data_IF_105480501861
#
_entry.id   IF_105480501861
#
_cell.length_a   1.000
_cell.length_b   1.000
_cell.length_c   1.000
_cell.angle_alpha   90.00
_cell.angle_beta   90.00
_cell.angle_gamma   90.00
#
_symmetry.space_group_name_H-M   'P 1'
#
loop_
_entity.id
_entity.type
_entity.pdbx_description
1 polymer ?
#
# COMPACT_ATOMS: atom_id res chain seq x y z
N UNK A 1 -5.55 -2.81 -3.46
CA UNK A 1 -4.07 -3.05 -3.28
C UNK A 1 -3.96 -4.85 -2.81
N UNK A 2 -4.90 -5.43 -2.29
CA UNK A 2 -4.27 -6.49 -1.58
C UNK A 2 -5.40 -7.58 -2.05
N UNK A 3 -4.91 -8.29 -3.07
CA UNK A 3 -5.64 -9.36 -3.66
C UNK A 3 -5.28 -10.85 -3.48
N UNK A 4 -5.23 -11.37 -2.12
CA UNK A 4 -5.41 -12.56 -1.74
C UNK A 4 -6.43 -12.89 -1.08
N UNK A 5 -6.72 -14.00 -1.71
CA UNK A 5 -8.26 -14.66 -1.17
C UNK A 5 -8.09 -15.07 0.18
N UNK A 6 -7.99 -14.91 0.87
CA UNK A 6 -8.68 -15.21 2.67
C UNK A 6 -9.78 -15.75 2.76
N UNK A 7 -10.15 -16.68 3.16
CA UNK A 7 -11.22 -17.28 3.77
C UNK A 7 -11.60 -16.55 4.98
N UNK A 8 -11.83 -15.51 4.59
CA UNK A 8 -13.33 -14.98 6.03
C UNK A 8 -14.03 -15.80 6.47
N UNK A 9 -14.45 -16.84 5.67
CA UNK A 9 -15.70 -17.60 6.32
C UNK A 9 -16.69 -16.86 5.71
N UNK A 10 -16.82 -15.98 4.95
CA UNK A 10 -17.95 -15.20 4.49
C UNK A 10 -18.42 -15.69 2.99
N UNK A 11 -19.21 -16.84 2.64
CA UNK A 11 -19.46 -17.04 1.38
C UNK A 11 -20.19 -16.43 0.77
N UNK A 12 -21.05 -15.59 1.14
CA UNK A 12 -22.47 -14.56 0.99
C UNK A 12 -22.12 -13.63 1.91
N UNK A 13 -22.83 -12.24 1.41
CA UNK A 13 -22.97 -10.92 2.31
C UNK A 13 -24.31 -11.26 2.53
N UNK A 14 -25.14 -10.96 3.76
CA UNK A 14 -25.73 -11.02 4.82
C UNK A 14 -26.66 -10.08 4.45
N UNK A 15 -27.76 -9.80 4.62
CA UNK A 15 -28.44 -8.80 5.29
C UNK A 15 -29.02 -8.41 5.84
N UNK A 16 -29.31 -7.08 6.54
CA UNK A 16 -29.71 -6.24 7.80
C UNK A 16 -30.83 -7.59 8.57
N UNK A 17 -32.02 -7.94 7.60
CA UNK A 17 -32.85 -8.41 8.18
C UNK A 17 -32.36 -10.02 8.47
N UNK A 18 -30.94 -10.54 7.62
CA UNK A 18 -30.59 -11.84 8.44
C UNK A 18 -29.58 -11.60 9.13
N UNK A 19 -29.47 -10.69 9.89
CA UNK A 19 -28.23 -10.93 10.99
C UNK A 19 -29.33 -10.26 12.45
N UNK A 20 -28.62 -11.14 13.21
CA UNK A 20 -29.29 -11.32 14.54
C UNK A 20 -28.24 -11.43 16.04
N UNK A 21 -28.90 -10.54 17.46
CA UNK A 21 -27.96 -9.90 18.60
C UNK A 21 -26.72 -8.91 17.99
N UNK A 22 -25.64 -9.31 18.54
CA UNK A 22 -24.55 -8.81 18.53
C UNK A 22 -24.02 -8.44 17.13
N UNK A 23 -24.44 -9.59 16.26
CA UNK A 23 -23.95 -8.86 14.74
C UNK A 23 -25.03 -8.00 13.83
N UNK A 24 -26.29 -7.92 14.47
CA UNK A 24 -27.29 -6.51 14.24
C UNK A 24 -27.03 -5.53 14.71
N UNK A 25 -26.48 -5.48 15.90
CA UNK A 25 -26.07 -4.23 17.00
C UNK A 25 -24.97 -4.08 16.17
N UNK A 26 -23.76 -4.63 15.61
CA UNK A 26 -22.72 -4.27 15.23
C UNK A 26 -22.95 -3.67 13.43
N UNK A 27 -23.71 -4.14 12.61
CA UNK A 27 -24.07 -3.53 11.51
C UNK A 27 -24.62 -2.38 11.85
N UNK A 28 -25.99 -1.94 12.92
CA UNK A 28 -26.62 -0.78 13.38
C UNK A 28 -25.11 0.66 13.61
N UNK A 29 -24.64 0.12 14.34
CA UNK A 29 -23.75 0.87 14.70
C UNK A 29 -22.15 1.74 13.39
N UNK A 30 -22.00 0.55 12.12
CA UNK A 30 -21.69 0.92 11.37
C UNK A 30 -22.55 1.85 10.15
N UNK A 31 -23.71 1.59 9.99
CA UNK A 31 -24.69 2.24 9.00
C UNK A 31 -24.67 3.70 9.79
N UNK A 32 -24.59 3.86 11.27
CA UNK A 32 -24.80 5.25 11.90
C UNK A 32 -23.57 5.91 11.79
N UNK A 33 -22.47 5.21 10.96
CA UNK A 33 -20.93 5.94 10.70
C UNK A 33 -20.72 6.08 12.67
N UNK A 34 -20.91 5.12 13.33
CA UNK A 34 -19.77 4.99 14.65
C UNK A 34 -18.68 4.16 14.25
N UNK A 35 -17.60 4.58 14.58
CA UNK A 35 -16.25 3.79 14.37
C UNK A 35 -16.05 2.91 15.22
N UNK A 36 -15.63 1.18 15.16
CA UNK A 36 -15.45 0.08 15.92
C UNK A 36 -13.90 0.27 16.49
N UNK A 37 -13.92 0.09 17.82
CA UNK A 37 -12.59 0.94 19.13
C UNK A 37 -11.94 -0.99 19.15
N UNK A 38 -11.09 -0.65 19.61
CA UNK A 38 -10.07 -2.21 20.04
C UNK A 38 -10.81 -3.05 20.68
N UNK A 39 -11.72 -2.97 21.97
CA UNK A 39 -12.48 -2.90 22.74
C UNK A 39 -13.62 -3.65 21.89
N UNK A 40 -14.14 -2.94 21.25
CA UNK A 40 -15.88 -3.21 20.74
C UNK A 40 -15.92 -4.78 20.62
N UNK A 41 -17.27 -5.16 20.46
CA UNK A 41 -17.33 -6.68 20.34
C UNK A 41 -17.33 -6.44 18.46
N UNK A 42 -17.10 -7.10 17.61
CA UNK A 42 -17.08 -7.32 16.22
C UNK A 42 -16.99 -8.00 15.60
N UNK A 43 -17.83 -8.63 14.28
CA UNK A 43 -17.46 -10.17 13.93
C UNK A 43 -16.30 -10.72 13.33
N UNK A 44 -15.93 -11.98 13.80
CA UNK A 44 -14.76 -12.22 13.66
C UNK A 44 -14.04 -12.59 12.41
N UNK A 45 -14.91 -12.69 11.35
CA UNK A 45 -15.24 -12.25 9.84
C UNK A 45 -14.02 -10.78 9.99
N UNK A 46 -14.93 -9.54 10.58
CA UNK A 46 -14.60 -8.26 10.60
C UNK A 46 -13.26 -7.99 10.89
N UNK A 47 -12.88 -8.67 11.69
CA UNK A 47 -11.30 -9.08 12.74
C UNK A 47 -10.61 -9.26 11.57
N UNK A 48 -10.39 -10.68 11.35
CA UNK A 48 -9.59 -11.20 10.28
C UNK A 48 -9.43 -10.93 9.04
N UNK A 49 -10.69 -9.81 8.28
CA UNK A 49 -9.86 -8.72 7.04
C UNK A 49 -9.69 -7.62 7.26
N UNK A 50 -9.69 -7.49 8.84
CA UNK A 50 -8.66 -5.93 9.26
C UNK A 50 -7.33 -6.46 9.40
N UNK A 51 -7.21 -7.17 9.80
CA UNK A 51 -5.99 -7.99 10.27
C UNK A 51 -4.99 -8.40 9.08
N UNK A 52 -5.81 -9.13 8.19
CA UNK A 52 -5.50 -8.86 6.54
C UNK A 52 -5.17 -8.23 6.09
N UNK A 53 -6.37 -6.93 5.99
CA UNK A 53 -5.65 -5.88 4.97
C UNK A 53 -4.80 -4.58 5.73
N UNK A 54 -4.69 -4.59 6.87
CA UNK A 54 -3.86 -3.73 7.87
C UNK A 54 -2.40 -4.68 8.14
N UNK A 55 -2.38 -5.72 8.02
CA UNK A 55 -1.15 -6.16 8.43
C UNK A 55 -0.13 -6.21 7.02
N UNK A 56 -1.20 -6.55 5.39
CA UNK A 56 -0.60 -6.27 4.24
C UNK A 56 -0.61 -5.08 3.59
N UNK A 57 -0.87 -3.97 4.59
CA UNK A 57 -0.50 -2.69 4.84
C UNK A 57 0.69 -2.22 5.26
N UNK A 58 1.01 -2.96 6.64
CA UNK A 58 2.23 -3.04 6.92
C UNK A 58 3.43 -3.44 6.06
N UNK A 59 2.85 -4.44 5.64
CA UNK A 59 4.10 -5.30 4.33
C UNK A 59 4.36 -4.33 3.70
N UNK A 60 3.86 -3.49 3.08
CA UNK A 60 3.56 -2.96 1.84
C UNK A 60 4.51 -1.52 1.64
N UNK A 61 4.50 -0.84 3.21
CA UNK A 61 5.35 0.30 3.78
C UNK A 61 6.71 -0.54 3.46
N UNK A 62 6.75 -1.60 4.60
CA UNK A 62 7.99 -2.24 4.62
C UNK A 62 9.10 -3.10 3.51
N UNK A 63 7.90 -3.55 2.14
CA UNK A 63 9.04 -4.19 0.85
C UNK A 63 9.03 -2.66 0.12
N UNK A 64 8.34 -1.68 0.42
CA UNK A 64 8.59 -0.52 -0.75
C UNK A 64 9.74 0.60 -0.16
N UNK A 65 10.43 -0.19 1.01
CA UNK A 65 11.24 0.72 1.07
C UNK A 65 12.71 0.19 0.58
N UNK A 66 12.36 -0.93 -0.10
CA UNK A 66 13.81 -1.82 -0.84
C UNK A 66 14.21 -1.06 -2.68
N UNK A 67 12.40 -0.88 -3.26
CA UNK A 67 13.41 -0.10 -4.42
C UNK A 67 13.77 1.29 -4.60
N UNK A 68 13.26 1.72 -3.30
CA UNK A 68 13.81 3.31 -3.37
C UNK A 68 14.98 3.02 -2.86
N UNK A 69 15.31 2.18 -1.59
CA UNK A 69 16.61 2.05 -1.14
C UNK A 69 17.60 1.38 -1.78
N UNK A 70 17.44 0.71 -2.86
CA UNK A 70 18.27 0.56 -3.96
C UNK A 70 18.99 1.89 -4.36
N UNK A 71 18.32 3.06 -4.51
CA UNK A 71 19.34 4.40 -5.23
C UNK A 71 19.68 5.55 -4.36
N UNK A 72 19.05 5.14 -2.81
CA UNK A 72 19.85 5.74 -1.87
C UNK A 72 21.34 6.26 -1.93
N UNK A 73 21.86 5.33 -2.50
CA UNK A 73 23.35 5.27 -2.44
C UNK A 73 24.07 6.30 -3.75
N UNK A 74 22.70 6.20 -4.72
CA UNK A 74 23.26 6.54 -6.09
C UNK A 74 22.74 7.61 -6.69
N UNK A 75 21.57 8.22 -6.06
CA UNK A 75 20.73 10.25 -5.96
C UNK A 75 21.83 10.52 -6.08
N UNK A 76 21.59 11.88 -7.85
CA UNK A 76 22.31 12.76 -8.63
C UNK A 76 22.47 13.57 -7.42
N UNK A 77 22.47 14.71 -6.65
CA UNK A 77 22.31 15.18 -5.70
C UNK A 77 22.47 14.57 -4.30
N UNK A 78 22.62 15.49 -3.44
CA UNK A 78 22.43 15.86 -1.93
C UNK A 78 21.02 16.27 -1.40
N UNK A 79 20.31 17.06 -2.05
CA UNK A 79 19.29 17.75 -1.98
C UNK A 79 17.94 16.23 -2.04
N UNK A 80 18.25 15.59 -3.35
CA UNK A 80 17.54 14.23 -3.72
C UNK A 80 17.93 12.99 -2.70
N UNK A 81 19.03 12.85 -2.26
CA UNK A 81 19.35 11.86 -1.69
C UNK A 81 18.67 12.35 0.20
N UNK A 82 18.99 13.24 0.10
CA UNK A 82 18.27 13.76 1.69
C UNK A 82 16.46 13.44 1.69
N UNK A 83 16.13 13.55 0.53
CA UNK A 83 14.69 13.70 0.10
C UNK A 83 14.09 12.49 0.42
N UNK A 84 14.93 11.59 -0.41
CA UNK A 84 14.98 10.32 -0.62
C UNK A 84 14.76 9.42 0.81
N UNK A 85 16.10 10.01 1.30
CA UNK A 85 16.55 9.36 3.00
C UNK A 85 15.15 9.81 3.92
N UNK A 86 14.76 10.78 3.90
CA UNK A 86 13.77 11.23 4.49
C UNK A 86 11.77 10.42 4.10
N UNK A 87 11.97 10.17 3.09
CA UNK A 87 10.78 9.05 2.43
C UNK A 87 10.82 8.03 2.66
N UNK A 88 11.88 7.47 2.57
CA UNK A 88 12.05 5.87 3.31
C UNK A 88 12.10 5.37 4.44
N UNK A 89 12.34 7.12 5.27
CA UNK A 89 12.33 6.80 6.96
C UNK A 89 10.81 6.86 7.28
N UNK A 90 10.63 7.60 6.66
CA UNK A 90 8.64 7.84 7.13
C UNK A 90 8.32 6.55 6.47
N UNK A 91 8.47 5.63 5.49
CA UNK A 91 7.98 4.46 4.98
C UNK A 91 7.44 3.44 6.01
N UNK A 92 9.34 3.96 7.12
CA UNK A 92 9.49 2.63 8.53
C UNK A 92 8.53 3.20 9.18
N UNK A 93 8.19 4.09 9.43
CA UNK A 93 7.15 4.73 10.50
C UNK A 93 6.03 4.60 10.32
N UNK A 94 5.62 4.63 9.42
CA UNK A 94 3.84 4.28 8.68
C UNK A 94 3.97 2.59 8.98
N UNK A 95 5.11 1.62 8.32
CA UNK A 95 4.99 0.58 9.20
C UNK A 95 4.53 0.70 10.34
N UNK A 96 5.21 0.49 11.46
CA UNK A 96 5.15 0.81 12.78
C UNK A 96 3.69 0.98 12.99
N UNK A 97 3.44 2.42 12.18
CA UNK A 97 1.47 2.45 13.00
C UNK A 97 0.69 1.53 12.49
N UNK A 98 0.87 1.17 11.79
CA UNK A 98 -0.02 -0.01 10.74
C UNK A 98 0.21 -1.23 11.50
N UNK A 99 1.54 -1.36 11.95
CA UNK A 99 1.22 -2.73 12.53
C UNK A 99 0.87 -2.53 14.37
N UNK A 100 1.35 -1.11 14.44
CA UNK A 100 0.30 -1.22 16.02
C UNK A 100 -1.11 -0.60 15.98
N UNK A 101 -2.02 -0.69 14.72
CA UNK A 101 -3.24 -1.02 14.27
C UNK A 101 -3.93 -2.42 14.36
N UNK A 102 -2.66 -3.20 13.79
CA UNK A 102 -3.11 -4.46 13.43
C UNK A 102 -3.12 -5.25 14.86
N UNK A 103 -2.08 -4.90 15.64
CA UNK A 103 -1.87 -5.37 16.79
C UNK A 103 -3.71 -5.08 17.97
N UNK A 104 -3.64 -4.41 17.77
CA UNK A 104 -5.33 -3.79 18.84
C UNK A 104 -6.56 -4.90 18.19
N UNK A 105 -6.04 -5.67 17.18
CA UNK A 105 -7.13 -7.05 17.02
C UNK A 105 -7.10 -8.14 17.29
N UNK A 106 -5.71 -7.95 17.92
CA UNK A 106 -5.35 -9.06 19.26
C UNK A 106 -4.20 -10.16 18.46
N UNK A 107 -3.57 -9.54 17.36
CA UNK A 107 -2.49 -10.36 16.90
C UNK A 107 -1.31 -9.74 17.60
N UNK A 108 -0.19 -10.13 17.13
CA UNK A 108 1.35 -9.74 16.99
C UNK A 108 2.05 -9.68 15.94
N UNK A 109 2.74 -8.33 16.14
CA UNK A 109 3.42 -8.08 14.85
C UNK A 109 4.50 -9.43 14.38
N UNK A 110 4.93 -10.08 15.25
CA UNK A 110 5.70 -11.16 14.96
C UNK A 110 5.32 -11.88 14.49
N UNK A 111 4.21 -12.50 14.52
CA UNK A 111 3.46 -13.21 13.66
C UNK A 111 2.98 -12.63 12.11
N UNK A 112 3.13 -11.27 12.30
CA UNK A 112 2.54 -11.00 11.02
C UNK A 112 3.32 -10.79 10.14
N UNK A 113 4.87 -10.49 10.66
CA UNK A 113 6.11 -11.07 10.06
C UNK A 113 6.73 -12.22 9.61
N UNK A 114 5.91 -12.83 10.32
CA UNK A 114 6.34 -14.34 9.90
C UNK A 114 6.12 -14.70 8.36
N UNK A 115 4.27 -14.55 8.60
CA UNK A 115 3.11 -14.72 7.62
C UNK A 115 3.94 -13.99 6.55
N UNK A 116 4.56 -12.80 6.50
CA UNK A 116 5.02 -11.94 5.06
C UNK A 116 6.35 -12.67 4.79
N UNK A 117 7.27 -13.27 5.65
CA UNK A 117 8.52 -13.70 5.60
C UNK A 117 8.03 -15.47 4.98
N UNK A 118 7.52 -16.29 4.98
CA UNK A 118 7.02 -17.72 4.46
C UNK A 118 5.95 -17.19 3.32
N UNK A 119 5.95 -16.00 2.53
CA UNK A 119 4.88 -15.58 2.06
C UNK A 119 3.33 -15.87 1.89
N UNK A 120 3.16 -16.26 3.08
CA UNK A 120 1.71 -16.68 3.60
C UNK A 120 0.83 -15.15 3.40
N UNK A 121 1.34 -14.28 3.80
CA UNK A 121 0.94 -12.80 3.86
C UNK A 121 1.38 -11.95 2.82
N UNK A 122 0.59 -11.17 2.07
CA UNK A 122 1.08 -10.63 0.91
C UNK A 122 1.59 -8.73 0.82
N UNK A 123 2.12 -8.15 0.12
CA UNK A 123 2.50 -6.42 0.41
C UNK A 123 2.03 -6.17 -1.14
N UNK A 124 1.74 -5.00 -1.61
CA UNK A 124 1.32 -4.27 -2.67
C UNK A 124 2.25 -4.85 -3.83
N UNK A 125 1.38 -5.59 -5.12
CA UNK A 125 1.90 -5.45 -6.08
C UNK A 125 2.99 -4.88 -6.84
N UNK A 126 2.82 -3.23 -6.57
CA UNK A 126 3.99 -2.67 -7.23
C UNK A 126 5.57 -2.79 -6.88
N UNK A 127 5.80 -3.48 -5.50
CA UNK A 127 7.04 -3.37 -4.92
C UNK A 127 7.50 -4.34 -5.43
N UNK A 128 7.33 -5.00 -6.36
CA UNK A 128 7.67 -6.50 -7.33
C UNK A 128 8.28 -5.59 -8.50
N UNK A 129 8.17 -4.34 -9.29
CA UNK A 129 8.83 -4.08 -10.44
C UNK A 129 10.21 -3.15 -9.70
N UNK A 130 11.33 -3.87 -10.46
CA UNK A 130 12.70 -3.16 -10.87
C UNK A 130 13.05 -1.52 -10.80
N UNK A 131 13.90 -0.71 -9.84
CA UNK A 131 13.95 0.74 -10.33
C UNK A 131 15.55 0.91 -10.72
N UNK A 132 15.27 0.66 -12.41
CA UNK A 132 16.35 0.59 -13.57
C UNK A 132 17.00 2.04 -13.86
N UNK A 133 16.57 2.87 -13.32
CA UNK A 133 16.91 4.12 -13.69
C UNK A 133 16.33 5.13 -12.43
N UNK A 134 17.19 6.93 -12.92
CA UNK A 134 17.14 7.34 -11.27
C UNK A 134 15.60 8.32 -11.56
N UNK A 135 15.10 7.71 -12.92
CA UNK A 135 13.69 8.30 -13.29
C UNK A 135 12.57 7.79 -12.37
N UNK A 136 12.86 6.36 -12.21
CA UNK A 136 11.96 5.34 -11.47
C UNK A 136 11.55 6.03 -10.17
N UNK A 137 12.51 6.54 -9.31
CA UNK A 137 12.05 6.69 -7.96
C UNK A 137 11.34 8.04 -8.23
N UNK A 138 11.09 8.88 -9.30
CA UNK A 138 9.82 9.91 -9.66
C UNK A 138 8.83 9.47 -9.57
N UNK A 139 8.92 8.39 -10.50
CA UNK A 139 7.62 7.69 -10.80
C UNK A 139 7.13 6.96 -9.70
N UNK A 140 8.12 6.44 -8.76
CA UNK A 140 7.44 5.65 -7.86
C UNK A 140 7.18 6.88 -6.82
N UNK A 141 7.76 8.01 -6.39
CA UNK A 141 7.05 8.79 -5.73
C UNK A 141 5.90 9.78 -6.58
N UNK A 142 5.56 9.77 -7.36
CA UNK A 142 4.73 10.65 -8.07
C UNK A 142 3.41 9.52 -8.44
N UNK A 143 3.58 8.24 -9.13
CA UNK A 143 2.38 7.73 -9.80
C UNK A 143 2.12 6.38 -8.33
N UNK A 144 3.13 5.77 -7.93
CA UNK A 144 3.03 4.78 -6.98
C UNK A 144 2.39 5.37 -5.62
N UNK A 145 3.33 6.41 -5.15
CA UNK A 145 2.30 6.91 -4.03
C UNK A 145 1.06 8.28 -4.40
N UNK A 146 1.25 8.60 -5.70
CA UNK A 146 -0.45 9.11 -6.09
C UNK A 146 -1.27 8.06 -5.85
N UNK A 147 -1.13 7.01 -6.50
CA UNK A 147 -2.40 5.77 -6.14
C UNK A 147 -2.36 5.19 -5.34
N UNK A 148 -1.58 5.06 -4.35
CA UNK A 148 -1.52 5.04 -2.59
C UNK A 148 -2.12 5.92 -1.72
N UNK A 149 -2.30 6.85 -2.03
CA UNK A 149 -2.99 8.20 -1.67
C UNK A 149 -4.54 8.20 -1.88
N UNK A 150 -4.73 8.12 -2.89
CA UNK A 150 -5.71 7.70 -3.76
C UNK A 150 -6.66 7.00 -2.94
N UNK A 151 -6.03 5.95 -2.76
CA UNK A 151 -6.21 4.69 -1.84
C UNK A 151 -6.56 4.83 -0.39
N UNK A 152 -6.07 5.41 0.01
CA UNK A 152 -5.34 5.44 1.53
C UNK A 152 -6.49 7.07 2.38
N UNK A 153 -6.64 8.22 1.22
CA UNK A 153 -7.29 8.95 1.47
C UNK A 153 -9.00 8.75 2.32
N UNK A 154 -9.81 7.88 1.30
CA UNK A 154 -10.95 7.23 1.90
C UNK A 154 -10.75 6.02 3.01
N UNK A 155 -9.48 5.76 3.55
CA UNK A 155 -9.33 4.75 4.54
C UNK A 155 -9.56 5.74 5.97
N UNK A 156 -9.30 7.07 5.74
CA UNK A 156 -9.05 8.04 6.87
C UNK A 156 -10.60 7.93 7.45
N UNK A 157 -11.82 7.54 6.69
CA UNK A 157 -13.12 7.06 6.91
C UNK A 157 -13.68 5.70 7.18
N UNK A 158 -12.71 4.89 7.03
CA UNK A 158 -12.74 3.04 7.77
C UNK A 158 -14.02 3.17 8.86
N UNK A 159 -14.43 1.89 8.98
CA UNK A 159 -15.45 1.92 10.25
C UNK A 159 -14.16 1.84 11.48
N UNK A 160 -12.91 1.13 11.30
CA UNK A 160 -12.15 0.64 12.22
C UNK A 160 -11.21 1.84 12.85
N UNK A 161 -11.54 2.14 13.84
CA UNK A 161 -10.87 3.56 14.23
C UNK A 161 -9.20 3.67 14.65
N UNK A 162 -8.73 2.78 15.13
CA UNK A 162 -7.41 2.29 15.12
C UNK A 162 -6.70 2.39 13.78
N UNK A 163 -7.25 2.07 12.82
CA UNK A 163 -6.84 2.18 10.94
C UNK A 163 -7.07 3.29 10.37
N UNK A 164 -8.02 4.05 10.88
CA UNK A 164 -9.00 5.03 10.17
C UNK A 164 -7.82 6.47 10.74
N UNK A 165 -6.96 6.20 11.99
CA UNK A 165 -6.41 6.70 12.94
C UNK A 165 -5.02 6.89 12.21
N UNK A 166 -4.40 5.67 12.10
CA UNK A 166 -3.53 5.38 11.39
C UNK A 166 -3.39 6.47 9.63
N UNK A 167 -4.19 6.07 9.14
CA UNK A 167 -4.47 6.30 7.76
C UNK A 167 -4.57 8.08 7.65
N UNK A 168 -4.98 8.82 8.73
CA UNK A 168 -4.83 10.21 9.06
C UNK A 168 -3.90 10.64 8.89
N UNK A 169 -3.05 9.80 9.92
CA UNK A 169 -1.01 10.12 9.80
C UNK A 169 -0.87 10.17 8.65
N UNK A 170 -0.60 9.12 8.36
CA UNK A 170 0.00 8.50 6.72
C UNK A 170 0.14 9.17 5.84
N UNK A 171 -1.17 9.93 5.34
CA UNK A 171 -1.88 10.96 4.50
C UNK A 171 -1.05 12.02 4.45
N UNK A 172 -0.78 12.46 5.74
CA UNK A 172 -0.57 13.45 6.00
C UNK A 172 0.66 14.31 5.59
N UNK A 173 1.46 12.90 5.77
CA UNK A 173 3.30 12.69 5.64
C UNK A 173 3.47 12.46 4.19
N UNK A 174 2.40 11.09 4.02
CA UNK A 174 3.10 10.90 2.18
C UNK A 174 2.95 11.99 1.28
N UNK A 175 1.74 12.77 1.86
CA UNK A 175 1.19 13.50 0.52
C UNK A 175 2.18 14.47 0.12
N UNK A 176 3.23 14.76 1.19
CA UNK A 176 4.61 15.96 0.98
C UNK A 176 5.49 14.85 0.13
N UNK A 177 5.92 13.89 0.53
CA UNK A 177 6.63 12.71 -0.47
C UNK A 177 6.47 12.87 -2.04
N UNK A 178 4.66 12.69 -2.32
CA UNK A 178 4.44 12.19 -3.46
C UNK A 178 4.71 14.03 -4.24
N UNK A 179 4.79 15.15 -3.47
CA UNK A 179 5.05 16.18 -4.19
C UNK A 179 6.35 16.03 -4.72
N UNK A 180 6.86 15.66 -3.53
CA UNK A 180 8.11 15.72 -4.47
C UNK A 180 9.03 15.14 -4.76
N UNK A 181 8.09 13.79 -5.24
CA UNK A 181 8.37 12.58 -6.29
C UNK A 181 8.34 13.50 -7.94
N UNK A 182 6.50 13.96 -7.55
CA UNK A 182 6.32 15.03 -9.09
C UNK A 182 7.57 16.42 -9.18
N UNK A 183 7.80 16.90 -8.40
CA UNK A 183 8.74 18.02 -8.34
C UNK A 183 10.45 17.69 -8.89
N UNK A 184 11.21 16.21 -8.43
CA UNK A 184 11.69 15.36 -9.33
C UNK A 184 11.86 15.28 -10.73
N UNK A 185 10.24 14.69 -11.44
CA UNK A 185 9.93 14.75 -12.73
C UNK A 185 9.86 15.74 -13.22
N UNK A 186 9.37 16.71 -12.94
CA UNK A 186 9.02 18.47 -13.28
C UNK A 186 10.60 18.66 -13.54
N UNK A 187 11.67 18.80 -12.74
CA UNK A 187 12.77 19.13 -13.12
C UNK A 187 13.55 18.08 -14.26
N UNK A 188 13.38 17.02 -14.24
CA UNK A 188 13.88 16.33 -15.27
C UNK A 188 12.91 16.36 -16.92
N UNK A 189 12.00 16.49 -16.89
CA UNK A 189 11.09 16.27 -17.75
C UNK A 189 10.98 18.18 -18.45
N UNK A 190 10.58 18.87 -18.09
CA UNK A 190 10.70 20.60 -17.97
C UNK A 190 11.79 21.34 -18.30
N UNK A 191 12.97 20.72 -17.62
CA UNK A 191 14.13 21.74 -17.19
C UNK A 191 15.42 20.51 -17.40
N UNK A 192 15.35 19.38 -17.95
CA UNK A 192 16.60 18.53 -18.34
C UNK A 192 16.76 18.29 -19.73
N UNK A 193 17.99 17.83 -19.86
CA UNK A 193 18.48 17.08 -21.11
C UNK A 193 17.54 16.15 -21.26
N UNK A 194 17.91 16.41 -22.82
CA UNK A 194 17.00 14.90 -24.12
C UNK A 194 17.12 13.82 -23.25
N UNK A 195 18.22 13.34 -22.80
CA UNK A 195 18.25 11.58 -22.23
C UNK A 195 17.77 11.62 -21.01
N UNK A 196 17.55 13.14 -20.16
CA UNK A 196 16.48 12.80 -18.86
C UNK A 196 15.32 12.35 -18.74
N UNK A 197 14.32 13.37 -20.41
CA UNK A 197 13.41 13.57 -20.98
C UNK A 197 12.92 12.22 -20.96
N UNK A 198 14.21 11.27 -22.05
CA UNK A 198 13.93 9.61 -22.49
C UNK A 198 13.92 8.91 -21.52
N UNK A 199 14.71 9.17 -20.51
CA UNK A 199 14.83 8.14 -19.16
C UNK A 199 13.17 8.35 -18.25
N UNK A 200 12.88 9.53 -18.15
CA UNK A 200 12.00 9.65 -17.54
C UNK A 200 10.41 8.89 -18.63
N UNK A 201 10.22 9.08 -19.76
CA UNK A 201 9.47 8.55 -20.52
C UNK A 201 9.57 6.77 -20.88
N UNK A 202 10.75 6.51 -20.55
CA UNK A 202 10.92 5.03 -20.35
C UNK A 202 10.57 4.43 -18.95
N UNK A 203 10.79 5.30 -17.95
CA UNK A 203 10.26 4.89 -16.44
C UNK A 203 8.75 5.54 -16.50
N UNK A 204 8.12 6.17 -16.98
CA UNK A 204 6.84 5.72 -17.19
C UNK A 204 5.94 5.15 -17.88
N UNK A 205 6.76 4.40 -19.10
CA UNK A 205 5.97 3.79 -19.82
C UNK A 205 5.95 2.06 -19.10
N UNK A 206 6.91 2.00 -18.28
CA UNK A 206 7.03 0.81 -17.06
C UNK A 206 5.71 0.91 -15.97
N UNK A 207 6.11 2.42 -15.07
CA UNK A 207 5.26 2.27 -13.90
C UNK A 207 3.59 2.36 -14.53
N UNK A 208 3.25 3.24 -15.53
CA UNK A 208 1.87 3.59 -15.45
C UNK A 208 0.77 2.13 -15.28
N UNK A 209 1.04 1.04 -15.79
CA UNK A 209 0.25 -0.08 -15.74
C UNK A 209 0.42 -1.03 -14.72
N UNK A 210 1.70 -1.00 -13.85
CA UNK A 210 1.66 -1.43 -12.30
C UNK A 210 0.92 -0.34 -10.92
N UNK A 211 1.45 0.85 -11.40
CA UNK A 211 0.39 1.63 -10.60
C UNK A 211 -1.17 1.71 -11.09
N UNK A 212 -1.84 1.32 -12.01
CA UNK A 212 -3.34 1.12 -12.17
C UNK A 212 -3.36 -0.08 -11.63
N UNK A 213 -2.65 -1.17 -11.30
CA UNK A 213 -2.86 -2.69 -11.06
C UNK A 213 -2.93 -2.30 -9.62
N UNK A 214 -2.09 -1.33 -8.66
CA UNK A 214 -2.45 -1.33 -7.20
C UNK A 214 -3.69 -0.67 -6.76
N UNK A 215 -4.92 -0.63 -7.39
CA UNK A 215 -6.36 -0.57 -6.96
C UNK A 215 -6.77 -2.18 -6.93
N UNK A 216 -5.97 -2.88 -6.97
CA UNK A 216 -6.92 -4.53 -6.90
C UNK A 216 -7.40 -4.86 -8.80
N UNK A 217 -8.05 -6.25 -8.26
CA UNK A 217 -8.75 -6.63 -9.43
C UNK A 217 -10.09 -5.83 -9.60
N UNK A 218 -10.82 -6.07 -10.77
CA UNK A 218 -12.10 -5.84 -11.63
C UNK A 218 -12.87 -5.98 -10.26
N UNK A 219 -13.98 -5.00 -10.25
CA UNK A 219 -15.09 -5.05 -9.23
C UNK A 219 -16.00 -6.74 -9.30
N UNK A 220 -15.58 -7.32 -10.80
CA UNK A 220 -16.11 -8.31 -11.12
C UNK A 220 -15.93 -9.67 -10.48
N UNK A 221 -14.15 -8.78 -10.16
CA UNK A 221 -13.37 -10.17 -9.95
C UNK A 221 -12.93 -10.19 -8.33
N UNK A 222 -13.56 -9.23 -7.60
CA UNK A 222 -13.49 -8.82 -5.99
C UNK A 222 -14.35 -9.23 -5.21
N UNK A 223 -14.24 -10.16 -4.65
CA UNK A 223 -15.14 -10.99 -3.80
C UNK A 223 -15.36 -10.36 -2.32
N UNK A 224 -14.03 -9.96 -2.01
CA UNK A 224 -13.84 -9.49 -0.86
C UNK A 224 -14.66 -7.64 -0.87
N UNK A 225 -14.81 -7.02 -2.19
CA UNK A 225 -15.62 -6.20 -2.04
C UNK A 225 -16.57 -5.54 -1.47
N UNK A 226 -18.02 -6.44 -1.54
CA UNK A 226 -19.45 -6.50 -1.53
C UNK A 226 -19.40 -6.19 0.26
N UNK A 227 -18.63 -7.50 1.15
CA UNK A 227 -18.46 -7.75 2.21
C UNK A 227 -18.00 -6.41 3.10
N UNK A 228 -16.59 -6.43 2.64
CA UNK A 228 -16.14 -4.81 2.97
C UNK A 228 -16.82 -3.37 2.70
N UNK A 229 -17.56 -3.27 1.82
CA UNK A 229 -17.96 -2.03 1.45
C UNK A 229 -19.13 -2.19 2.85
N UNK A 230 -20.03 -3.07 3.03
CA UNK A 230 -21.16 -3.34 3.92
C UNK A 230 -20.75 -2.90 5.29
N UNK A 231 -19.27 -3.30 5.56
CA UNK A 231 -18.75 -2.90 7.02
C UNK A 231 -18.21 -1.88 7.19
N UNK A 232 -18.16 -0.54 5.80
CA UNK A 232 -17.89 0.56 5.53
C UNK A 232 -15.99 0.26 5.76
N UNK A 233 -15.63 -1.06 5.78
CA UNK A 233 -14.06 -1.34 5.75
C UNK A 233 -13.15 -0.27 4.81
N UNK A 234 -14.31 -0.29 3.08
CA UNK A 234 -14.17 -0.34 2.13
C UNK A 234 -15.13 1.02 1.87
N UNK A 235 -14.79 2.14 0.94
CA UNK A 235 -16.08 3.07 0.53
C UNK A 235 -15.96 3.40 -0.78
N UNK A 236 -14.98 3.40 -1.86
CA UNK A 236 -15.49 2.95 -2.89
C UNK A 236 -14.73 1.88 -3.91
N UNK A 237 -15.38 1.63 -4.83
CA UNK A 237 -14.78 -0.08 -5.28
C UNK A 237 -13.29 0.51 -5.51
N UNK A 238 -12.62 -1.05 -6.48
CA UNK A 238 -11.38 -0.84 -7.14
C UNK A 238 -11.73 0.06 -8.19
N UNK A 239 -11.89 -0.13 -9.04
CA UNK A 239 -12.43 0.74 -10.62
C UNK A 239 -13.15 1.58 -10.28
N UNK A 240 -13.38 2.37 -9.37
CA UNK A 240 -13.90 3.85 -8.94
C UNK A 240 -12.62 4.78 -8.66
N UNK A 241 -11.49 3.83 -8.05
CA UNK A 241 -10.33 4.47 -7.43
C UNK A 241 -9.96 4.57 -8.66
N UNK A 242 -9.67 3.41 -9.31
CA UNK A 242 -8.49 3.61 -10.70
C UNK A 242 -8.97 4.87 -11.67
N UNK A 243 -9.87 5.01 -11.68
CA UNK A 243 -10.68 5.34 -12.62
C UNK A 243 -10.51 6.95 -12.26
N UNK A 244 -10.53 7.49 -10.79
CA UNK A 244 -9.83 8.85 -10.23
C UNK A 244 -8.23 8.72 -10.55
N UNK A 245 -7.90 8.07 -10.38
CA UNK A 245 -6.36 8.19 -10.80
C UNK A 245 -6.04 8.01 -12.14
N UNK A 246 -6.31 7.83 -13.15
CA UNK A 246 -6.51 7.93 -14.13
C UNK A 246 -6.82 9.65 -14.60
N UNK A 247 -8.20 9.87 -14.38
CA UNK A 247 -8.79 11.45 -14.35
C UNK A 247 -7.42 12.34 -13.92
N UNK A 248 -6.94 12.11 -12.51
CA UNK A 248 -6.00 12.86 -11.76
C UNK A 248 -4.98 12.68 -12.23
N UNK A 249 -4.56 11.78 -12.79
CA UNK A 249 -2.56 11.71 -13.50
C UNK A 249 -2.48 11.97 -15.11
N UNK A 250 -3.58 11.66 -16.01
CA UNK A 250 -3.25 12.09 -17.27
C UNK A 250 -2.82 13.66 -17.32
N UNK A 251 -3.65 14.71 -16.92
CA UNK A 251 -3.56 16.11 -16.54
C UNK A 251 -1.78 16.08 -16.63
N UNK A 252 -1.91 15.63 -15.18
CA UNK A 252 -0.21 15.23 -15.44
C UNK A 252 0.69 15.10 -15.73
N UNK A 253 0.30 13.91 -16.46
CA UNK A 253 1.73 13.24 -17.25
C UNK A 253 1.60 14.74 -18.80
N UNK A 254 0.47 15.02 -19.23
CA UNK A 254 0.47 16.05 -20.66
C UNK A 254 1.18 17.33 -19.90
N UNK A 255 1.40 17.49 -18.75
CA UNK A 255 2.27 19.04 -18.09
C UNK A 255 3.54 18.54 -18.28
N UNK A 256 3.42 17.32 -18.12
CA UNK A 256 5.44 16.85 -17.68
C UNK A 256 5.30 16.76 -19.59
N UNK A 257 4.56 16.56 -20.59
CA UNK A 257 5.30 16.24 -21.70
C UNK A 257 5.53 14.63 -21.96
N UNK A 258 4.62 14.25 -21.04
CA UNK A 258 4.85 12.71 -21.11
C UNK A 258 3.37 11.66 -22.24
N UNK A 259 4.18 10.89 -22.64
CA UNK A 259 2.72 9.98 -23.51
C UNK A 259 2.33 9.19 -22.85
N UNK A 260 1.50 8.74 -22.35
CA UNK A 260 0.73 7.74 -21.69
C UNK A 260 0.89 6.56 -22.63
N UNK A 261 1.24 5.54 -22.06
CA UNK A 261 1.82 4.28 -22.86
C UNK A 261 0.09 3.15 -22.75
N UNK A 262 -0.73 4.02 -23.33
CA UNK A 262 -2.06 3.57 -23.56
C UNK A 262 -2.78 3.88 -24.83
N UNK A 263 -2.50 3.17 -25.69
CA UNK A 263 -3.03 3.60 -26.82
C UNK A 263 -4.85 3.94 -27.33
N UNK A 264 -5.72 3.02 -26.20
CA UNK A 264 -6.89 3.09 -26.27
C UNK A 264 -7.18 4.50 -25.38
N UNK A 265 -6.47 4.93 -24.44
CA UNK A 265 -6.58 6.46 -23.70
C UNK A 265 -7.20 7.42 -24.24
N UNK A 266 -8.62 7.93 -23.85
CA UNK A 266 -9.46 8.81 -24.88
C UNK A 266 -9.92 9.88 -23.58
N UNK A 267 -10.04 10.99 -23.88
CA UNK A 267 -10.85 12.06 -23.04
C UNK A 267 -12.56 11.60 -23.62
N UNK A 268 -13.49 11.25 -22.59
CA UNK A 268 -14.92 11.11 -22.64
C UNK A 268 -16.05 11.82 -22.28
N UNK A 269 -16.05 12.73 -23.05
CA UNK A 269 -17.05 13.97 -22.81
C UNK A 269 -18.06 13.90 -21.87
N UNK A 270 -18.92 12.46 -22.63
CA UNK A 270 -20.72 12.55 -22.48
C UNK A 270 -20.26 11.57 -21.03
N UNK A 271 -19.21 10.67 -20.89
CA UNK A 271 -18.57 10.23 -19.27
C UNK A 271 -18.06 11.58 -18.20
N UNK A 272 -17.28 12.21 -18.79
CA UNK A 272 -16.48 13.17 -18.18
C UNK A 272 -15.11 12.16 -17.44
N UNK A 273 -15.06 11.77 -18.08
CA UNK A 273 -14.02 10.44 -17.51
C UNK A 273 -13.02 9.98 -18.92
N UNK A 274 -11.69 9.79 -18.87
CA UNK A 274 -10.80 8.79 -19.58
C UNK A 274 -11.17 8.02 -19.79
N UNK A 275 -11.26 7.32 -21.07
CA UNK A 275 -11.57 5.58 -21.65
C UNK A 275 -10.14 5.34 -21.62
N UNK A 276 -9.79 4.03 -20.65
CA UNK A 276 -8.23 3.61 -20.94
C UNK A 276 -8.14 2.22 -21.27
N UNK A 277 -7.05 1.27 -21.88
CA UNK A 277 -7.39 -0.03 -22.24
C UNK A 277 -6.94 -0.71 -20.94
N UNK A 278 -7.29 -1.95 -21.63
CA UNK A 278 -7.42 -3.21 -20.34
C UNK A 278 -5.79 -3.31 -19.92
N UNK A 279 -5.99 -3.67 -18.48
CA UNK A 279 -5.14 -3.87 -17.85
C UNK A 279 -4.61 -5.70 -17.96
N UNK A 280 -3.55 -5.93 -18.03
CA UNK A 280 -2.79 -7.23 -18.63
C UNK A 280 -3.53 -8.17 -16.77
N UNK A 281 -4.13 -8.62 -16.72
CA UNK A 281 -4.74 -8.96 -15.44
C UNK A 281 -4.16 -10.43 -15.35
N UNK A 282 -3.28 -10.97 -16.31
CA UNK A 282 -2.54 -12.07 -16.56
C UNK A 282 -1.25 -12.11 -15.46
N UNK A 283 -0.52 -10.67 -15.67
CA UNK A 283 0.44 -10.35 -15.02
C UNK A 283 0.32 -9.94 -13.63
N UNK A 284 -0.98 -9.20 -13.55
CA UNK A 284 -1.02 -8.78 -12.11
C UNK A 284 -1.41 -10.30 -10.95
N UNK A 285 -2.24 -11.25 -11.93
CA UNK A 285 -2.54 -12.80 -11.17
C UNK A 285 -0.91 -13.31 -11.32
N UNK A 286 0.18 -12.98 -11.68
CA UNK A 286 1.22 -13.94 -11.83
C UNK A 286 1.86 -13.01 -10.79
N UNK A 287 1.91 -11.43 -10.55
CA UNK A 287 3.11 -11.00 -9.67
C UNK A 287 2.50 -11.63 -8.41
N UNK A 288 0.64 -11.23 -7.83
CA UNK A 288 0.73 -11.33 -6.64
C UNK A 288 0.39 -13.13 -6.21
N UNK A 289 0.95 -13.60 -7.21
CA UNK A 289 1.51 -14.99 -6.70
C UNK A 289 2.90 -15.28 -6.43
N UNK A 290 3.46 -14.65 -6.49
CA UNK A 290 4.88 -14.30 -6.66
C UNK A 290 5.68 -14.73 -7.70
N UNK A 291 5.33 -14.15 -8.86
CA UNK A 291 5.66 -15.03 -9.99
C UNK A 291 6.28 -13.87 -10.94
N UNK A 292 6.35 -12.57 -10.25
CA UNK A 292 6.72 -10.95 -10.85
C UNK A 292 8.03 -10.76 -10.87
N UNK A 293 8.56 -9.95 -11.21
CA UNK A 293 10.01 -9.58 -11.58
C UNK A 293 11.07 -9.48 -10.33
N UNK A 294 10.58 -8.93 -9.38
CA UNK A 294 11.22 -8.80 -8.01
C UNK A 294 10.82 -9.67 -6.90
N UNK A 295 9.57 -10.36 -7.26
CA UNK A 295 9.01 -11.19 -5.56
C UNK A 295 9.80 -11.71 -4.62
N UNK A 296 10.68 -12.73 -5.78
CA UNK A 296 12.09 -13.79 -4.29
C UNK A 296 12.93 -12.77 -3.80
N UNK A 297 13.10 -11.87 -4.73
CA UNK A 297 14.45 -10.90 -4.56
C UNK A 297 14.06 -10.01 -3.43
N UNK A 298 12.81 -9.48 -3.20
CA UNK A 298 12.32 -8.46 -2.32
C UNK A 298 12.27 -9.42 -0.92
N UNK A 299 11.42 -10.87 -0.91
CA UNK A 299 10.99 -11.61 0.09
C UNK A 299 12.52 -12.15 0.55
N UNK A 300 13.55 -12.87 -0.15
CA UNK A 300 14.68 -12.99 0.49
C UNK A 300 15.91 -11.47 0.87
N UNK A 301 15.69 -10.95 0.52
CA UNK A 301 16.37 -9.48 1.30
C UNK A 301 15.52 -9.41 2.84
N UNK A 302 14.50 -9.51 2.93
CA UNK A 302 13.22 -9.67 4.18
C UNK A 302 13.81 -10.21 4.96
N UNK A 303 13.80 -11.57 4.52
CA UNK A 303 14.43 -12.90 5.07
C UNK A 303 15.71 -12.62 5.54
N UNK A 304 16.52 -12.39 4.91
CA UNK A 304 17.79 -12.32 4.99
C UNK A 304 18.10 -11.23 6.03
N UNK A 305 17.71 -9.95 6.03
CA UNK A 305 17.71 -9.30 7.30
C UNK A 305 17.71 -9.51 8.74
N UNK A 306 16.46 -10.25 8.55
CA UNK A 306 15.88 -11.03 9.66
C UNK A 306 16.44 -12.28 10.55
N UNK A 307 17.07 -12.59 9.72
CA UNK A 307 18.07 -13.82 9.92
C UNK A 307 19.34 -13.54 10.38
N UNK A 308 19.97 -13.14 9.59
CA UNK A 308 21.21 -12.11 10.02
C UNK A 308 21.28 -11.32 11.19
N UNK A 309 20.41 -10.90 10.80
CA UNK A 309 19.54 -10.00 12.32
C UNK A 309 19.70 -9.83 13.79
N UNK A 310 19.38 -11.50 14.18
CA UNK A 310 18.85 -12.73 14.63
C UNK A 310 19.74 -12.34 15.98
N UNK A 311 21.19 -12.57 16.22
CA UNK A 311 22.04 -12.20 16.97
C UNK A 311 21.66 -10.60 18.23
N UNK A 312 21.33 -9.67 16.82
CA UNK A 312 20.85 -8.18 17.57
C UNK A 312 20.02 -8.13 18.42
N UNK A 313 18.82 -9.13 17.93
CA UNK A 313 17.82 -9.08 18.74
C UNK A 313 17.97 -9.87 20.01
N UNK A 314 18.65 -11.10 19.92
CA UNK A 314 19.03 -12.14 21.07
C UNK A 314 20.05 -10.72 22.36
N UNK A 315 21.00 -10.09 21.95
CA UNK A 315 21.21 -9.38 22.27
C UNK A 315 20.67 -8.76 23.49
N UNK A 316 19.76 -7.72 22.73
CA UNK A 316 19.12 -6.93 23.21
C UNK A 316 18.18 -7.54 24.25
N UNK A 317 17.46 -9.01 23.78
CA UNK A 317 17.00 -9.57 24.74
C UNK A 317 17.67 -9.75 26.12
N UNK A 318 18.79 -10.60 25.98
CA UNK A 318 19.62 -10.89 27.16
C UNK A 318 20.17 -9.84 27.83
N UNK A 319 19.90 -8.52 27.63
CA UNK A 319 20.36 -7.40 28.07
C UNK A 319 19.38 -7.19 29.42
N UNK A 320 18.20 -6.58 28.08
CA UNK A 320 16.88 -6.46 28.91
C UNK A 320 17.01 -7.47 30.21
N UNK A 321 16.60 -8.42 29.91
CA UNK A 321 16.52 -9.84 30.91
C UNK A 321 17.78 -9.30 32.53
N UNK A 322 18.52 -9.44 32.21
CA UNK A 322 19.29 -8.71 32.97
C UNK A 322 19.50 -7.83 33.85
N UNK A 323 18.90 -6.43 33.54
CA UNK A 323 18.45 -5.95 34.31
C UNK A 323 16.98 -5.42 35.19
N UNK A 324 16.45 -6.42 34.32
CA UNK A 324 14.97 -6.39 34.83
C UNK A 324 15.43 -7.39 36.06
N UNK A 325 16.25 -8.48 36.29
CA UNK A 325 16.28 -9.44 37.30
C UNK A 325 17.28 -8.51 37.96
N UNK A 326 18.66 -7.79 37.98
CA UNK A 326 18.91 -6.70 39.17
C UNK A 326 18.15 -5.82 39.41
N UNK A 327 16.99 -5.19 38.59
CA UNK A 327 15.86 -4.73 39.49
C UNK A 327 15.17 -5.40 40.49
N UNK A 328 14.83 -6.49 39.99
CA UNK A 328 13.74 -7.76 41.63
C UNK A 328 14.76 -7.90 42.11
N UNK A 329 15.92 -7.80 41.85
CA UNK A 329 17.11 -8.25 43.55
C UNK A 329 17.54 -7.33 44.40
N UNK A 330 17.13 -5.76 43.44
CA UNK A 330 17.25 -4.91 44.75
C UNK A 330 15.77 -4.33 45.58
#
# INVERSE_FOLDING_TARGET
>A
MYAQLVETGVKSVRTVDQLTGPELAFQQRIDEGVRIEAKDWMPEAYRKTLVRQISQHAHSEIVGMLPEGNWITRAPSLKRKAILLAKVQDEAGHGLYLYSAAETLGVSRDDLVDDLHSGKAKYSSIFNYPTLSWADIGMIGWLVDGSAIINQIPLCRCSYGPYARAMVRVCKEESFHQRQGYDLLIQMCLHGTQAQKEMCQEAFNRWWWPALMMFGPSDADSPNSAQSMQWRIKLFSNDELRQKMVDQTVPQADYLGLKVPDPDLKWNEERGHYDFGEIDWSEFYAVIKGHGPCNRERLQARVKAHEEGAWVRDAFMAYADKHARNKAAA
#
